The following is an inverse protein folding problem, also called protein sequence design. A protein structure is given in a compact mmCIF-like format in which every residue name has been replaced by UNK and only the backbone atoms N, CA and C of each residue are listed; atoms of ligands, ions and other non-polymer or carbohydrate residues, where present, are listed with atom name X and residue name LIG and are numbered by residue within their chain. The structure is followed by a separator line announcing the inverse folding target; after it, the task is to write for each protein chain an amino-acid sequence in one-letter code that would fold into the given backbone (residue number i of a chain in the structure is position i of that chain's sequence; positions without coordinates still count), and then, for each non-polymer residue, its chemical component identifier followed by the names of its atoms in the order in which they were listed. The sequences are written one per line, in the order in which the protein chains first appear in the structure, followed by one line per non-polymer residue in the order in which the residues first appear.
data_IF_221240858910
#
_entry.id   IF_221240858910
#
_cell.length_a   1.000
_cell.length_b   1.000
_cell.length_c   1.000
_cell.angle_alpha   90.00
_cell.angle_beta   90.00
_cell.angle_gamma   90.00
#
_symmetry.space_group_name_H-M   'P 1'
#
loop_
_entity.id
_entity.type
_entity.pdbx_description
1 polymer ?
#
# COMPACT_ATOMS: atom_id res chain seq x y z
N UNK A 1 -4.92 -18.15 98.77
CA UNK A 1 -4.48 -16.71 98.48
C UNK A 1 -4.04 -16.12 97.50
N UNK A 2 -4.35 -15.30 97.04
CA UNK A 2 -3.41 -13.99 95.98
C UNK A 2 -4.31 -14.66 94.35
N UNK A 3 -4.68 -14.03 94.14
CA UNK A 3 -5.07 -14.22 92.68
C UNK A 3 -4.60 -13.25 91.83
N UNK A 4 -4.14 -13.84 90.50
CA UNK A 4 -3.49 -12.89 89.73
C UNK A 4 -4.30 -13.32 88.05
N UNK A 5 -4.80 -11.84 87.71
CA UNK A 5 -5.38 -12.07 86.65
C UNK A 5 -4.60 -11.45 85.50
N UNK A 6 -4.50 -12.20 84.51
CA UNK A 6 -3.64 -11.88 83.57
C UNK A 6 -4.85 -11.65 82.44
N UNK A 7 -4.49 -10.28 81.98
CA UNK A 7 -5.27 -9.63 80.68
C UNK A 7 -4.63 -10.25 79.39
N UNK A 8 -5.05 -10.85 78.47
CA UNK A 8 -4.16 -10.76 77.74
C UNK A 8 -4.57 -9.54 76.44
N UNK A 9 -4.15 -9.33 76.11
CA UNK A 9 -4.23 -8.39 75.06
C UNK A 9 -3.70 -9.07 73.66
N UNK A 10 -4.79 -9.44 72.66
CA UNK A 10 -4.74 -9.86 71.41
C UNK A 10 -4.38 -8.80 70.32
N UNK A 11 -3.35 -9.10 70.22
CA UNK A 11 -2.47 -7.77 68.74
C UNK A 11 -3.14 -8.20 67.53
N UNK A 12 -4.22 -8.15 66.75
CA UNK A 12 -5.01 -8.84 65.95
C UNK A 12 -4.02 -7.91 64.56
N UNK A 13 -3.10 -8.36 64.10
CA UNK A 13 -1.76 -8.40 63.13
C UNK A 13 -3.18 -8.36 61.67
N UNK A 14 -3.62 -7.07 60.98
CA UNK A 14 -4.39 -6.85 59.84
C UNK A 14 -3.42 -6.92 58.36
N UNK A 15 -3.13 -8.34 58.30
CA UNK A 15 -2.49 -8.19 56.77
C UNK A 15 -3.45 -7.79 55.79
N UNK A 16 -3.05 -6.70 55.69
CA UNK A 16 -3.43 -5.87 54.52
C UNK A 16 -3.19 -6.41 53.11
N UNK A 17 -4.10 -7.10 52.08
CA UNK A 17 -3.65 -7.95 50.98
C UNK A 17 -4.19 -6.53 50.19
N UNK A 18 -2.88 -5.66 49.45
CA UNK A 18 -2.77 -4.75 48.52
C UNK A 18 -2.94 -5.47 47.09
N UNK A 19 -3.92 -6.09 46.73
CA UNK A 19 -4.54 -6.41 45.16
C UNK A 19 -4.11 -5.13 44.50
N UNK A 20 -2.93 -5.00 44.05
CA UNK A 20 -2.69 -4.43 43.08
C UNK A 20 -3.53 -5.04 42.13
N UNK A 21 -4.52 -3.92 41.49
CA UNK A 21 -4.96 -3.77 39.93
C UNK A 21 -4.03 -3.27 39.00
N UNK A 22 -3.21 -4.07 38.25
CA UNK A 22 -2.95 -3.27 37.26
C UNK A 22 -3.99 -3.13 36.41
N UNK A 23 -3.95 -1.63 36.26
CA UNK A 23 -4.77 -0.99 35.33
C UNK A 23 -4.07 -0.86 33.93
N UNK A 24 -4.69 -1.97 33.28
CA UNK A 24 -3.89 -2.06 31.92
C UNK A 24 -4.75 -1.02 31.45
N UNK A 25 -4.22 0.62 30.80
CA UNK A 25 -5.06 1.17 30.20
C UNK A 25 -4.38 0.72 28.42
N UNK A 26 -5.45 0.48 28.47
CA UNK A 26 -5.45 -0.43 27.02
C UNK A 26 -5.97 0.81 26.06
N UNK A 27 -4.91 1.72 25.20
CA UNK A 27 -4.62 2.08 24.79
C UNK A 27 -5.52 1.94 23.30
N UNK A 28 -6.83 2.21 23.51
CA UNK A 28 -7.40 1.99 22.51
C UNK A 28 -7.80 3.46 21.38
N UNK A 29 -6.88 2.62 20.53
CA UNK A 29 -6.21 3.16 19.22
C UNK A 29 -7.64 3.19 18.52
N UNK A 30 -8.36 4.46 17.96
CA UNK A 30 -9.28 4.30 17.47
C UNK A 30 -9.61 3.11 16.16
N UNK A 31 -10.62 2.49 16.39
CA UNK A 31 -10.83 1.35 15.16
C UNK A 31 -10.37 2.14 13.69
N UNK A 32 -9.59 1.69 12.71
CA UNK A 32 -9.09 2.27 11.66
C UNK A 32 -10.76 1.96 10.66
N UNK A 33 -10.56 3.43 10.19
CA UNK A 33 -11.68 3.76 9.48
C UNK A 33 -11.74 3.04 7.92
N UNK A 34 -13.07 2.53 7.86
CA UNK A 34 -12.76 1.36 6.72
C UNK A 34 -12.98 1.95 5.24
N UNK A 35 -12.32 1.85 4.65
CA UNK A 35 -12.31 2.33 2.98
C UNK A 35 -12.29 1.61 2.16
N UNK A 36 -13.44 2.08 1.31
CA UNK A 36 -13.59 1.30 0.07
C UNK A 36 -12.27 1.21 -0.92
N UNK A 37 -12.21 0.31 -1.94
CA UNK A 37 -11.31 0.52 -3.18
C UNK A 37 -10.92 1.55 -3.58
N UNK A 38 -12.49 2.40 -3.57
CA UNK A 38 -12.35 3.68 -4.17
C UNK A 38 -11.40 4.84 -3.41
N UNK A 39 -11.77 5.18 -2.08
CA UNK A 39 -10.87 5.60 -0.96
C UNK A 39 -9.28 5.53 -0.82
N UNK A 40 -8.95 4.22 -1.37
CA UNK A 40 -7.76 3.48 -1.43
C UNK A 40 -6.88 4.12 -2.47
N UNK A 41 -7.32 4.71 -3.73
CA UNK A 41 -7.01 5.09 -5.01
C UNK A 41 -7.57 6.53 -4.91
N UNK A 42 -8.24 7.35 -4.56
CA UNK A 42 -8.08 8.44 -4.01
C UNK A 42 -6.93 9.00 -3.10
N UNK A 43 -6.43 8.12 -2.22
CA UNK A 43 -5.68 8.53 -1.13
C UNK A 43 -4.19 8.05 -2.14
N UNK A 44 -3.93 7.31 -2.93
CA UNK A 44 -2.71 7.22 -3.43
C UNK A 44 -2.70 7.88 -4.51
N UNK A 45 -3.70 8.58 -5.28
CA UNK A 45 -3.61 9.56 -6.21
C UNK A 45 -3.13 11.19 -5.52
N UNK A 46 -3.28 11.60 -4.12
CA UNK A 46 -2.81 12.52 -4.06
C UNK A 46 -1.00 12.14 -3.26
N UNK A 47 -0.63 11.28 -3.97
CA UNK A 47 0.79 10.91 -3.79
C UNK A 47 1.59 10.24 -4.86
N UNK A 48 1.11 10.31 -6.16
CA UNK A 48 1.73 9.98 -6.97
C UNK A 48 1.76 10.91 -8.73
N UNK A 49 2.43 10.71 -9.27
CA UNK A 49 2.22 11.84 -10.54
C UNK A 49 1.55 11.07 -11.65
N UNK A 50 0.03 11.50 -12.12
CA UNK A 50 -0.72 10.87 -13.40
C UNK A 50 -0.13 11.90 -14.69
N UNK A 51 0.12 10.74 -15.71
CA UNK A 51 0.11 11.76 -16.92
C UNK A 51 -1.44 11.07 -18.08
N UNK A 52 -1.59 12.00 -19.03
CA UNK A 52 -2.09 11.38 -19.78
C UNK A 52 -1.74 10.67 -20.72
N UNK A 53 -2.95 9.71 -21.43
CA UNK A 53 -2.10 8.84 -22.39
C UNK A 53 -1.30 9.53 -23.55
N UNK A 54 -1.59 10.94 -23.76
CA UNK A 54 -0.80 11.20 -24.80
C UNK A 54 0.92 12.00 -24.52
N UNK A 55 0.97 12.43 -23.17
CA UNK A 55 1.92 12.16 -22.59
C UNK A 55 2.88 11.06 -22.41
N UNK A 56 1.85 10.03 -22.21
CA UNK A 56 2.48 8.49 -22.16
C UNK A 56 3.12 8.07 -23.34
N UNK A 57 2.43 8.48 -24.24
CA UNK A 57 2.78 8.17 -26.29
C UNK A 57 4.41 9.18 -25.98
N UNK A 58 4.22 10.20 -25.85
CA UNK A 58 5.27 11.05 -26.49
C UNK A 58 6.60 10.36 -25.66
N UNK A 59 6.24 9.53 -24.34
CA UNK A 59 7.53 8.85 -23.69
C UNK A 59 7.87 7.23 -24.52
N UNK A 60 7.28 6.59 -25.35
CA UNK A 60 7.11 5.33 -25.69
C UNK A 60 8.30 5.32 -26.51
N UNK A 61 8.90 5.87 -27.12
CA UNK A 61 10.04 5.99 -27.99
C UNK A 61 11.34 6.38 -27.35
N UNK A 62 11.40 6.72 -26.19
CA UNK A 62 12.55 7.51 -25.33
C UNK A 62 13.22 6.43 -24.50
N UNK A 63 14.40 6.65 -24.75
CA UNK A 63 15.27 5.76 -24.06
C UNK A 63 15.34 6.13 -22.66
N UNK A 64 15.31 5.03 -21.97
CA UNK A 64 14.80 4.84 -20.32
C UNK A 64 13.68 4.89 -19.55
N UNK A 65 12.79 4.75 -20.84
CA UNK A 65 11.03 4.62 -19.96
C UNK A 65 10.96 2.68 -19.82
N UNK A 66 10.29 2.68 -18.72
CA UNK A 66 9.46 1.59 -18.95
C UNK A 66 7.92 1.14 -18.63
N UNK A 67 6.81 0.68 -19.76
CA UNK A 67 5.82 0.87 -19.33
C UNK A 67 5.72 -0.84 -18.42
N UNK A 68 4.68 -0.30 -17.40
CA UNK A 68 4.65 -1.99 -16.65
C UNK A 68 2.96 -1.99 -16.60
N UNK A 69 2.43 -2.83 -17.38
CA UNK A 69 0.85 -2.86 -17.22
C UNK A 69 1.11 -4.16 -16.56
N UNK A 70 0.06 -3.75 -15.36
CA UNK A 70 -0.36 -4.09 -14.16
C UNK A 70 -1.34 -5.07 -13.86
N UNK A 71 -2.17 -5.50 -15.35
CA UNK A 71 -3.45 -5.83 -15.98
C UNK A 71 -2.66 -7.82 -15.60
N UNK A 72 -4.06 -8.05 -15.58
CA UNK A 72 -3.59 -9.85 -15.35
C UNK A 72 -3.08 -10.50 -16.59
N UNK A 73 -2.09 -11.27 -16.66
CA UNK A 73 -1.44 -12.08 -17.89
C UNK A 73 -2.63 -12.16 -19.49
N UNK A 74 -3.39 -12.45 -19.02
CA UNK A 74 -5.07 -12.66 -20.00
C UNK A 74 -5.51 -11.35 -20.52
N UNK A 75 -5.54 -10.53 -19.91
CA UNK A 75 -5.84 -9.03 -20.49
C UNK A 75 -4.90 -8.45 -21.15
N UNK A 76 -3.49 -8.42 -20.57
CA UNK A 76 -2.08 -8.22 -21.37
C UNK A 76 -2.29 -8.86 -22.93
N UNK A 77 -1.95 -10.57 -23.04
CA UNK A 77 -2.23 -11.12 -24.24
C UNK A 77 -3.45 -10.71 -25.17
N UNK A 78 -4.40 -9.68 -24.98
CA UNK A 78 -5.27 -9.19 -25.57
C UNK A 78 -4.63 -7.97 -26.67
N UNK A 79 -3.34 -7.65 -25.68
CA UNK A 79 -3.04 -6.49 -26.46
C UNK A 79 -2.51 -5.72 -25.75
N UNK A 80 -1.36 -5.18 -25.59
CA UNK A 80 -0.96 -3.96 -24.59
C UNK A 80 0.13 -2.82 -25.59
N UNK A 81 0.38 -2.05 -24.62
CA UNK A 81 1.36 -0.94 -25.46
C UNK A 81 2.42 -1.37 -25.42
N UNK A 82 3.35 -0.80 -26.51
CA UNK A 82 3.99 -1.82 -27.35
C UNK A 82 5.39 -2.25 -26.29
N UNK A 83 6.21 -2.93 -26.70
CA UNK A 83 7.41 -3.31 -25.44
C UNK A 83 6.95 -2.83 -23.81
N UNK A 84 5.82 -2.95 -23.63
CA UNK A 84 5.37 -3.20 -22.30
C UNK A 84 5.79 -4.08 -21.79
N UNK A 85 6.35 -4.28 -20.31
CA UNK A 85 6.22 -5.32 -19.17
C UNK A 85 5.36 -5.80 -18.49
N UNK A 86 4.72 -6.71 -18.94
CA UNK A 86 3.44 -7.12 -17.75
C UNK A 86 4.02 -8.03 -16.07
N UNK A 87 3.50 -7.44 -15.22
CA UNK A 87 3.45 -7.57 -13.75
C UNK A 87 2.43 -7.15 -13.18
N UNK A 88 1.37 -8.63 -13.00
CA UNK A 88 -0.01 -7.96 -12.45
C UNK A 88 -0.30 -7.77 -10.94
N UNK A 89 -0.45 -6.52 -11.43
CA UNK A 89 -0.54 -6.07 -9.49
C UNK A 89 -0.70 -6.98 -8.39
N UNK A 90 -1.15 -7.82 -8.43
CA UNK A 90 -0.90 -8.89 -6.99
C UNK A 90 0.62 -9.62 -7.00
N UNK A 91 1.17 -9.61 -7.88
CA UNK A 91 2.64 -10.08 -7.87
C UNK A 91 3.83 -9.06 -8.01
N UNK A 92 3.98 -7.45 -8.10
CA UNK A 92 4.47 -6.42 -8.12
C UNK A 92 5.61 -6.44 -7.27
N UNK A 93 4.93 -6.13 -6.29
CA UNK A 93 5.97 -5.96 -4.65
C UNK A 93 7.41 -7.38 -4.84
N UNK A 94 6.55 -8.57 -4.90
CA UNK A 94 7.69 -9.64 -5.27
C UNK A 94 8.21 -10.02 -6.32
N UNK A 95 8.30 -9.00 -7.51
CA UNK A 95 8.76 -9.49 -8.49
C UNK A 95 9.40 -8.25 -9.28
N UNK A 96 8.77 -7.00 -9.38
CA UNK A 96 9.47 -5.75 -10.06
C UNK A 96 11.15 -5.77 -9.65
N UNK A 97 11.60 -6.09 -8.86
CA UNK A 97 12.78 -5.64 -8.26
C UNK A 97 13.60 -6.38 -8.75
N UNK A 98 13.29 -7.72 -9.35
CA UNK A 98 14.06 -8.52 -10.30
C UNK A 98 14.19 -8.28 -12.03
N UNK A 99 13.03 -7.47 -11.90
CA UNK A 99 12.70 -7.15 -13.53
C UNK A 99 13.18 -5.39 -13.62
N UNK A 100 13.06 -4.82 -12.96
CA UNK A 100 13.29 -3.10 -13.16
C UNK A 100 14.27 -3.28 -11.08
N UNK A 101 15.56 -3.19 -11.61
CA UNK A 101 16.31 -2.93 -10.33
C UNK A 101 16.73 -1.53 -10.11
N UNK A 102 16.90 -0.86 -11.46
CA UNK A 102 17.38 0.51 -10.69
C UNK A 102 16.10 1.36 -10.42
N UNK A 103 15.92 1.80 -9.30
CA UNK A 103 15.23 2.50 -8.84
C UNK A 103 14.89 4.04 -9.48
N UNK A 104 16.14 4.54 -10.23
CA UNK A 104 15.70 5.71 -10.95
C UNK A 104 15.18 5.23 -12.46
N UNK A 105 14.66 4.07 -12.68
CA UNK A 105 14.21 3.90 -14.10
C UNK A 105 12.95 4.71 -14.11
N UNK A 106 12.74 5.30 -15.51
CA UNK A 106 11.54 5.89 -15.69
C UNK A 106 10.50 5.38 -16.12
N UNK A 107 9.46 4.80 -15.34
CA UNK A 107 8.26 4.04 -15.47
C UNK A 107 6.89 4.86 -15.45
N UNK A 108 6.01 4.33 -16.40
CA UNK A 108 4.90 4.79 -16.83
C UNK A 108 4.52 3.31 -16.85
N UNK A 109 2.82 3.05 -14.89
CA UNK A 109 2.70 2.16 -14.90
C UNK A 109 0.80 2.69 -15.31
N UNK A 110 0.26 1.73 -15.73
CA UNK A 110 -1.01 1.27 -15.99
C UNK A 110 -1.77 -0.19 -15.54
N UNK A 111 -2.98 0.01 -15.90
CA UNK A 111 -4.24 -1.00 -16.17
C UNK A 111 -5.23 -0.36 -17.11
N UNK A 112 -6.19 -1.73 -16.52
CA UNK A 112 -7.49 -1.16 -17.76
C UNK A 112 -7.95 0.17 -17.87
N UNK A 113 -8.31 0.76 -16.50
CA UNK A 113 -9.28 2.46 -16.69
C UNK A 113 -8.32 3.14 -15.21
N UNK A 114 -7.25 2.64 -15.03
CA UNK A 114 -5.91 3.71 -13.66
C UNK A 114 -6.29 3.42 -12.73
N UNK A 115 -7.22 2.84 -12.08
CA UNK A 115 -7.25 2.61 -10.38
C UNK A 115 -6.16 1.19 -9.76
N UNK A 116 -6.12 0.28 -10.50
CA UNK A 116 -4.94 -0.90 -10.07
C UNK A 116 -3.77 -0.07 -10.74
N UNK A 117 -3.27 0.46 -11.98
CA UNK A 117 -2.47 1.35 -12.11
C UNK A 117 -1.91 2.54 -10.68
N UNK A 118 -2.47 3.11 -10.46
CA UNK A 118 -2.49 4.25 -9.53
C UNK A 118 -2.28 3.78 -7.83
N UNK A 119 -2.82 2.67 -7.36
CA UNK A 119 -2.53 1.76 -6.62
C UNK A 119 -0.94 1.17 -6.92
N UNK A 120 -0.09 1.22 -8.14
CA UNK A 120 0.97 0.12 -8.30
C UNK A 120 1.73 0.95 -8.65
N UNK A 121 1.67 2.66 -8.66
CA UNK A 121 2.93 3.52 -8.75
C UNK A 121 2.63 3.68 -7.27
N UNK A 122 1.86 4.26 -6.08
CA UNK A 122 1.65 4.81 -4.96
C UNK A 122 2.92 3.44 -4.40
N UNK A 123 2.77 2.02 -4.52
CA UNK A 123 3.04 0.50 -4.06
C UNK A 123 4.87 1.12 -4.27
N UNK A 124 5.01 1.15 -5.72
CA UNK A 124 6.49 1.23 -6.50
C UNK A 124 6.95 2.52 -5.79
N UNK A 125 6.40 3.69 -5.54
CA UNK A 125 7.20 4.95 -4.56
C UNK A 125 7.71 4.58 -3.14
N UNK A 126 6.92 3.39 -2.25
CA UNK A 126 7.13 3.02 -1.75
C UNK A 126 8.25 2.36 -1.06
N UNK A 127 8.31 1.69 -2.43
CA UNK A 127 9.55 0.97 -2.89
C UNK A 127 10.67 1.09 -3.16
N UNK A 128 10.94 3.03 -3.33
CA UNK A 128 11.61 3.82 -3.19
C UNK A 128 11.83 3.44 -4.91
N UNK A 129 11.26 3.93 -6.35
CA UNK A 129 11.08 4.43 -7.63
C UNK A 129 11.02 5.54 -7.20
N UNK A 130 11.93 6.55 -8.02
CA UNK A 130 11.71 7.61 -8.07
C UNK A 130 10.94 8.44 -9.12
N UNK A 131 11.14 7.77 -10.35
CA UNK A 131 10.57 8.47 -11.49
C UNK A 131 9.17 7.77 -12.20
N UNK A 132 8.03 7.07 -11.00
CA UNK A 132 6.93 6.61 -11.22
C UNK A 132 6.03 7.81 -11.73
N UNK A 133 5.43 7.29 -12.91
CA UNK A 133 3.52 7.92 -13.12
C UNK A 133 2.70 6.77 -13.46
N UNK A 134 1.57 7.06 -13.48
CA UNK A 134 0.41 6.58 -13.91
C UNK A 134 0.22 6.95 -15.22
N UNK A 135 -0.61 6.44 -16.11
CA UNK A 135 -1.16 6.42 -17.27
C UNK A 135 -2.92 6.64 -16.91
N UNK A 136 -3.31 8.24 -16.86
CA UNK A 136 -4.73 7.83 -16.38
C UNK A 136 -5.71 7.71 -17.68
N UNK A 137 -6.35 6.98 -16.86
CA UNK A 137 -7.44 6.30 -18.34
C UNK A 137 -7.38 4.92 -18.41
N UNK A 138 -5.91 4.17 -18.15
CA UNK A 138 -5.33 3.36 -18.30
C UNK A 138 -5.60 2.68 -19.96
N UNK A 139 -5.51 1.15 -20.15
CA UNK A 139 -5.40 0.82 -21.84
C UNK A 139 -6.45 1.31 -22.39
N UNK A 140 -8.08 1.34 -21.78
CA UNK A 140 -8.94 1.66 -22.50
C UNK A 140 -8.65 3.38 -23.12
N UNK A 141 -7.97 4.07 -22.25
CA UNK A 141 -8.14 4.97 -23.11
C UNK A 141 -6.71 5.61 -23.89
N UNK A 142 -5.45 4.92 -24.02
CA UNK A 142 -4.68 4.37 -24.76
C UNK A 142 -5.54 3.71 -26.20
N UNK A 143 -5.99 2.65 -26.07
CA UNK A 143 -6.93 1.84 -27.12
C UNK A 143 -8.25 2.94 -28.01
N UNK A 144 -8.49 3.83 -27.11
CA UNK A 144 -9.72 4.86 -27.71
C UNK A 144 -8.85 5.89 -28.33
N UNK A 145 -8.22 6.09 -28.08
CA UNK A 145 -6.87 7.16 -28.71
C UNK A 145 -6.12 7.01 -29.71
N UNK A 146 -6.32 5.30 -30.00
CA UNK A 146 -5.63 5.02 -31.75
C UNK A 146 -4.50 4.72 -31.81
N UNK A 147 -4.07 4.51 -30.20
CA UNK A 147 -2.22 4.63 -30.11
C UNK A 147 -1.65 2.75 -30.25
N UNK A 148 -0.37 2.89 -30.54
CA UNK A 148 -0.28 1.61 -30.90
C UNK A 148 -0.19 0.29 -30.14
N UNK A 149 -0.58 -0.87 -30.66
CA UNK A 149 -1.00 -1.96 -29.47
C UNK A 149 -0.03 -2.84 -30.35
N UNK A 150 0.91 -3.63 -29.44
CA UNK A 150 1.46 -5.42 -29.26
C UNK A 150 0.55 -6.32 -28.94
#
# INVERSE_FOLDING_TARGET
MKRYARLAMALMLGFGLILGGCTTTQNQAAAPKEMTAKDLVAEAKKNICEVSVSEAKASLDKAGYVFLDCREPKEFKMGHVPSAMNIPRGLLEFTVDKKIPDKNTNIVVYCKVGGRGCLSACTLCRMGYKNVKNMAGGWVAWEKAGYPIE
#
